data_IF_356312448897
#
_entry.id   IF_356312448897
#
_cell.length_a   1.000
_cell.length_b   1.000
_cell.length_c   1.000
_cell.angle_alpha   90.00
_cell.angle_beta   90.00
_cell.angle_gamma   90.00
#
_symmetry.space_group_name_H-M   'P 1'
#
loop_
_entity.id
_entity.type
_entity.pdbx_description
1 polymer ?
#
# COMPACT_ATOMS: atom_id res chain seq x y z
N UNK A 1 19.71 -30.99 25.01
CA UNK A 1 20.11 -29.88 25.30
C UNK A 1 19.81 -28.82 24.12
N UNK A 2 20.39 -29.31 22.93
CA UNK A 2 20.80 -28.16 21.66
C UNK A 2 18.86 -28.06 21.17
N UNK A 3 18.32 -28.67 21.24
CA UNK A 3 16.40 -28.86 20.77
C UNK A 3 15.81 -27.68 21.72
N UNK A 4 16.00 -27.79 22.66
CA UNK A 4 15.54 -27.13 24.53
C UNK A 4 15.80 -25.50 23.84
N UNK A 5 16.90 -25.26 23.72
CA UNK A 5 17.82 -24.20 23.64
C UNK A 5 16.78 -23.54 21.85
N UNK A 6 16.87 -24.35 21.48
CA UNK A 6 15.84 -23.97 19.66
C UNK A 6 14.69 -23.39 19.78
N UNK A 7 14.19 -23.98 20.87
CA UNK A 7 12.52 -23.79 20.88
C UNK A 7 12.56 -22.57 21.93
N UNK A 8 13.68 -22.62 23.00
CA UNK A 8 13.46 -21.06 23.98
C UNK A 8 14.00 -20.13 22.97
N UNK A 9 15.00 -19.90 22.04
CA UNK A 9 14.94 -19.28 21.33
C UNK A 9 14.31 -18.65 20.53
N UNK A 10 13.29 -19.99 19.68
CA UNK A 10 11.96 -18.98 18.69
C UNK A 10 10.86 -18.70 19.81
N UNK A 11 10.83 -19.65 21.04
CA UNK A 11 9.55 -18.62 21.99
C UNK A 11 9.96 -17.18 22.27
N UNK A 12 10.88 -17.07 22.73
CA UNK A 12 12.01 -15.87 22.99
C UNK A 12 11.66 -14.50 21.59
N UNK A 13 12.33 -15.37 20.88
CA UNK A 13 12.23 -14.30 19.14
C UNK A 13 10.51 -13.77 18.85
N UNK A 14 9.48 -15.10 18.99
CA UNK A 14 8.32 -14.74 18.78
C UNK A 14 7.54 -13.87 19.37
N UNK A 15 7.79 -13.68 20.93
CA UNK A 15 7.97 -12.37 21.93
C UNK A 15 7.96 -11.15 21.76
N UNK A 16 9.09 -11.13 21.62
CA UNK A 16 10.01 -9.65 21.38
C UNK A 16 9.08 -9.41 19.78
N UNK A 17 9.22 -10.22 18.48
CA UNK A 17 8.31 -9.03 17.40
C UNK A 17 7.07 -9.08 17.73
N UNK A 18 5.88 -9.82 18.28
CA UNK A 18 4.66 -9.94 18.79
C UNK A 18 4.51 -8.41 19.63
N UNK A 19 5.25 -8.19 20.29
CA UNK A 19 5.37 -7.07 21.29
C UNK A 19 4.91 -5.60 20.62
N UNK A 20 5.61 -5.67 19.17
CA UNK A 20 5.78 -4.84 18.06
C UNK A 20 4.14 -4.99 17.14
N UNK A 21 4.32 -6.27 16.75
CA UNK A 21 3.54 -7.02 15.64
C UNK A 21 2.88 -7.87 16.35
N UNK A 22 1.67 -7.90 16.94
CA UNK A 22 0.75 -8.53 18.18
C UNK A 22 -0.20 -9.55 17.03
N UNK A 23 -0.24 -9.40 15.89
CA UNK A 23 -0.65 -9.81 14.89
C UNK A 23 -0.07 -10.50 13.65
N UNK A 24 1.05 -10.21 13.30
CA UNK A 24 1.93 -10.94 12.86
C UNK A 24 1.66 -12.46 12.42
N UNK A 25 1.69 -13.12 11.36
CA UNK A 25 1.34 -14.32 11.17
C UNK A 25 2.44 -15.54 10.92
N UNK A 26 2.59 -17.06 10.94
CA UNK A 26 3.68 -17.40 11.66
C UNK A 26 4.43 -17.92 10.59
N UNK A 27 3.46 -17.34 9.00
CA UNK A 27 4.95 -17.46 7.67
C UNK A 27 6.09 -16.85 7.96
N UNK A 28 5.57 -15.11 8.32
CA UNK A 28 5.99 -14.19 8.27
C UNK A 28 7.16 -14.05 9.05
N UNK A 29 6.96 -13.98 10.49
CA UNK A 29 7.31 -14.71 12.02
C UNK A 29 8.31 -15.26 11.34
N UNK A 30 8.40 -16.73 10.66
CA UNK A 30 9.67 -17.77 10.58
C UNK A 30 10.41 -17.06 9.67
N UNK A 31 9.99 -16.07 8.69
CA UNK A 31 10.58 -15.72 7.58
C UNK A 31 11.67 -14.73 8.16
N UNK A 32 10.95 -13.89 8.91
CA UNK A 32 11.94 -13.07 10.15
C UNK A 32 13.08 -13.76 10.94
N UNK A 33 12.19 -14.63 11.47
CA UNK A 33 13.04 -15.91 12.57
C UNK A 33 14.29 -16.05 11.35
N UNK A 34 14.44 -16.55 10.42
CA UNK A 34 15.82 -17.66 9.74
C UNK A 34 16.18 -16.46 9.50
N UNK A 35 15.74 -15.36 8.99
CA UNK A 35 16.65 -13.95 8.64
C UNK A 35 17.52 -13.66 10.04
N UNK A 36 17.01 -13.27 10.54
CA UNK A 36 17.52 -12.46 11.95
C UNK A 36 18.38 -13.67 12.61
N UNK A 37 18.01 -15.11 12.97
CA UNK A 37 18.50 -15.94 13.77
C UNK A 37 18.72 -17.49 13.08
N UNK A 38 18.68 -17.65 11.45
CA UNK A 38 18.93 -18.77 11.09
C UNK A 38 20.30 -19.20 10.92
N UNK A 39 21.08 -18.33 11.22
CA UNK A 39 22.70 -18.59 11.05
C UNK A 39 23.16 -19.40 11.76
N UNK A 40 22.77 -19.38 13.09
CA UNK A 40 23.14 -19.84 14.93
C UNK A 40 22.02 -20.97 15.09
N UNK A 41 20.56 -20.34 14.72
CA UNK A 41 19.53 -21.18 15.25
C UNK A 41 18.19 -22.08 14.38
N UNK A 42 19.21 -22.41 13.18
CA UNK A 42 18.10 -22.82 12.22
C UNK A 42 16.91 -23.53 12.41
N UNK A 43 15.61 -23.26 11.98
CA UNK A 43 14.61 -23.90 11.98
C UNK A 43 13.68 -23.94 11.03
N UNK A 44 13.61 -25.17 10.36
CA UNK A 44 12.31 -25.09 9.09
C UNK A 44 11.23 -24.98 9.68
N UNK A 45 10.41 -24.23 8.67
CA UNK A 45 9.17 -23.71 8.41
C UNK A 45 8.03 -24.55 9.32
N UNK A 46 8.24 -26.07 9.14
CA UNK A 46 6.81 -26.86 9.29
C UNK A 46 7.37 -27.09 10.70
N UNK A 47 8.54 -27.08 11.14
CA UNK A 47 9.00 -27.32 12.91
C UNK A 47 8.71 -26.00 13.78
N UNK A 48 8.69 -24.77 12.87
CA UNK A 48 8.74 -23.15 13.31
C UNK A 48 7.03 -23.19 13.46
N UNK A 49 6.14 -24.15 12.81
CA UNK A 49 4.18 -23.57 13.03
C UNK A 49 4.33 -24.69 13.98
N UNK A 50 4.55 -25.81 14.20
CA UNK A 50 4.69 -26.94 15.55
C UNK A 50 4.68 -26.38 16.66
N UNK A 51 6.42 -25.29 16.80
CA UNK A 51 5.91 -24.71 18.18
C UNK A 51 5.04 -23.67 18.47
N UNK A 52 4.42 -22.97 17.15
CA UNK A 52 3.76 -21.99 17.69
C UNK A 52 2.09 -22.51 17.59
N UNK A 53 2.16 -23.96 17.23
CA UNK A 53 0.59 -24.71 17.68
C UNK A 53 1.33 -25.39 19.03
N UNK A 54 1.99 -26.01 19.23
CA UNK A 54 2.46 -26.02 21.04
C UNK A 54 2.14 -25.39 21.91
N UNK A 55 2.66 -24.21 21.49
CA UNK A 55 2.39 -23.07 22.55
C UNK A 55 1.22 -22.19 22.72
N UNK A 56 0.36 -22.98 21.47
CA UNK A 56 -1.33 -21.69 21.34
C UNK A 56 -0.36 -20.65 20.63
N UNK A 57 0.13 -20.41 20.17
CA UNK A 57 0.19 -18.70 19.98
C UNK A 57 -0.04 -18.37 18.38
N UNK A 58 -1.19 -19.56 18.26
CA UNK A 58 -1.74 -18.88 16.61
C UNK A 58 -2.89 -18.01 16.56
N UNK A 59 -2.40 -16.82 15.51
CA UNK A 59 -3.67 -15.48 15.70
C UNK A 59 -4.59 -16.05 14.98
N UNK A 60 -5.55 -15.68 15.92
CA UNK A 60 -7.00 -16.02 15.50
C UNK A 60 -7.73 -14.73 14.90
N UNK A 61 -8.30 -15.07 13.45
CA UNK A 61 -8.96 -14.22 12.65
C UNK A 61 -10.28 -13.21 13.32
N UNK A 62 -10.52 -12.25 13.55
CA UNK A 62 -12.05 -11.98 13.77
C UNK A 62 -12.48 -11.48 12.76
N UNK A 63 -13.72 -11.50 13.30
CA UNK A 63 -15.13 -11.72 11.86
C UNK A 63 -14.63 -10.09 11.79
N UNK A 64 -15.29 -9.74 10.15
CA UNK A 64 -15.16 -8.71 10.01
C UNK A 64 -16.34 -8.04 10.33
N UNK A 65 -16.11 -6.84 10.71
CA UNK A 65 -17.29 -5.62 10.75
C UNK A 65 -17.12 -4.52 9.86
N UNK A 66 -18.10 -4.36 8.80
CA UNK A 66 -17.84 -2.97 7.81
C UNK A 66 -18.64 -1.82 8.39
N UNK A 67 -17.98 -1.06 8.68
CA UNK A 67 -18.51 0.00 8.83
C UNK A 67 -18.61 0.77 7.66
N UNK A 68 -19.07 1.98 6.84
CA UNK A 68 -19.11 2.63 5.93
C UNK A 68 -18.63 4.51 6.31
N UNK A 69 -17.59 4.22 5.86
CA UNK A 69 -16.74 5.75 6.53
C UNK A 69 -16.47 6.88 5.62
N UNK A 70 -16.82 6.46 4.58
CA UNK A 70 -16.44 7.91 3.28
C UNK A 70 -17.73 8.70 3.02
N UNK A 71 -17.64 9.52 3.29
CA UNK A 71 -18.78 10.54 2.35
C UNK A 71 -18.22 11.34 1.41
N UNK A 72 -18.83 10.91 0.64
CA UNK A 72 -18.13 10.84 -1.42
C UNK A 72 -19.50 11.80 -1.58
N UNK A 73 -20.54 12.55 -0.54
CA UNK A 73 -21.44 13.20 -1.24
C UNK A 73 -21.01 15.00 -1.45
N UNK A 74 -20.08 15.17 -2.23
CA UNK A 74 -19.67 16.52 -1.77
C UNK A 74 -20.03 17.12 -3.87
N UNK A 75 -19.57 18.67 -3.90
CA UNK A 75 -19.86 19.28 -4.93
C UNK A 75 -18.31 19.58 -5.17
N UNK A 76 -17.47 18.50 -4.81
CA UNK A 76 -15.93 19.27 -4.95
C UNK A 76 -15.47 18.63 -6.56
N UNK A 77 -14.31 19.16 -6.98
CA UNK A 77 -13.87 18.52 -8.45
C UNK A 77 -13.34 16.94 -8.10
N UNK A 78 -14.07 16.04 -9.14
CA UNK A 78 -13.82 14.90 -8.89
C UNK A 78 -12.66 14.66 -10.28
N UNK A 79 -11.93 13.46 -10.18
CA UNK A 79 -10.80 13.30 -10.81
C UNK A 79 -11.08 11.85 -11.18
N UNK A 80 -10.23 11.45 -12.70
CA UNK A 80 -10.49 10.26 -13.26
C UNK A 80 -9.60 9.08 -12.18
N UNK A 81 -10.23 8.22 -12.85
CA UNK A 81 -9.30 7.04 -12.34
C UNK A 81 -7.79 6.43 -13.13
N UNK A 82 -6.73 6.76 -12.99
CA UNK A 82 -5.63 6.77 -14.07
C UNK A 82 -4.86 5.34 -13.64
N UNK A 83 -5.53 4.72 -12.87
CA UNK A 83 -4.83 3.19 -12.01
C UNK A 83 -5.49 2.32 -12.34
N UNK A 84 -6.35 1.78 -13.19
CA UNK A 84 -7.38 0.64 -13.72
C UNK A 84 -6.22 -0.47 -14.15
N UNK A 85 -5.47 -0.11 -15.23
CA UNK A 85 -4.69 -0.90 -15.30
C UNK A 85 -3.39 -0.73 -15.30
N UNK A 86 -2.92 -0.24 -14.10
CA UNK A 86 -1.83 0.48 -13.67
C UNK A 86 -0.86 -0.35 -12.71
N UNK A 87 0.17 -1.37 -13.33
CA UNK A 87 0.76 -2.41 -12.67
C UNK A 87 1.94 -1.72 -12.30
N UNK A 88 2.42 -1.38 -10.74
CA UNK A 88 3.39 -0.09 -10.78
C UNK A 88 4.38 -1.03 -10.72
N UNK A 89 6.28 -0.80 -12.07
CA UNK A 89 7.13 -1.58 -12.15
C UNK A 89 7.88 -0.61 -11.48
N UNK A 90 8.22 0.34 -10.37
CA UNK A 90 9.18 1.33 -9.54
C UNK A 90 8.75 1.95 -8.70
N UNK A 91 9.30 2.54 -7.61
CA UNK A 91 8.98 3.14 -6.55
C UNK A 91 8.77 4.55 -7.26
N UNK A 92 7.65 5.07 -6.20
CA UNK A 92 7.19 6.30 -6.44
C UNK A 92 6.77 6.38 -7.79
N UNK A 93 5.79 5.62 -8.48
CA UNK A 93 5.20 5.57 -9.71
C UNK A 93 3.71 5.57 -9.42
N UNK A 94 3.23 5.19 -8.32
CA UNK A 94 1.73 5.12 -7.71
C UNK A 94 1.87 5.46 -5.71
N UNK A 95 1.05 6.24 -5.45
CA UNK A 95 0.87 6.67 -3.96
C UNK A 95 -0.61 6.24 -4.00
N UNK A 96 -0.88 5.28 -3.07
CA UNK A 96 -2.78 5.64 -2.41
C UNK A 96 -2.75 6.03 -1.28
N UNK A 97 -3.82 6.70 -1.31
CA UNK A 97 -3.89 7.83 0.28
C UNK A 97 -6.00 7.26 0.65
N UNK A 98 -5.54 6.90 2.16
CA UNK A 98 -6.57 6.42 2.49
C UNK A 98 -6.83 7.42 4.52
N UNK A 99 -7.98 6.97 4.43
CA UNK A 99 -8.01 7.58 6.14
C UNK A 99 -9.10 6.46 6.92
N UNK A 100 -8.03 5.88 8.03
CA UNK A 100 -8.56 4.48 8.97
C UNK A 100 -9.21 5.36 10.48
N UNK A 101 -10.00 4.71 10.97
CA UNK A 101 -10.44 4.93 12.26
C UNK A 101 -9.92 4.02 13.21
N UNK A 102 -9.39 4.63 14.64
CA UNK A 102 -8.63 3.89 15.60
C UNK A 102 -9.74 4.23 16.87
N UNK A 103 -10.53 3.74 17.46
CA UNK A 103 -11.05 3.41 18.98
C UNK A 103 -9.93 4.23 19.80
N UNK A 104 -10.00 5.09 20.19
CA UNK A 104 -9.22 5.71 22.00
C UNK A 104 -10.37 5.68 22.91
N UNK A 105 -10.04 4.76 23.93
CA UNK A 105 -11.11 4.86 25.41
C UNK A 105 -10.96 6.34 25.98
N UNK A 106 -11.52 7.19 26.25
CA UNK A 106 -11.61 7.75 27.10
C UNK A 106 -12.43 7.21 28.82
N UNK A 107 -12.63 6.63 28.67
CA UNK A 107 -13.29 5.56 29.70
C UNK A 107 -13.36 4.20 30.02
N UNK A 108 -14.16 3.87 30.72
CA UNK A 108 -14.61 2.01 30.60
C UNK A 108 -15.41 1.86 29.24
N UNK A 109 -16.42 2.99 28.89
CA UNK A 109 -17.87 2.43 28.13
C UNK A 109 -17.73 3.51 27.25
N UNK A 110 -16.68 4.46 27.01
CA UNK A 110 -16.53 5.77 25.98
C UNK A 110 -15.53 5.93 25.41
N UNK A 111 -15.56 5.66 24.01
CA UNK A 111 -14.36 5.95 23.03
C UNK A 111 -14.37 7.19 22.39
N UNK A 112 -13.17 7.64 22.15
CA UNK A 112 -13.32 9.01 20.69
C UNK A 112 -12.94 8.17 19.74
N UNK A 113 -13.13 8.65 18.76
CA UNK A 113 -12.18 7.97 17.08
C UNK A 113 -10.91 8.72 16.97
N UNK A 114 -9.85 8.33 17.05
CA UNK A 114 -8.68 9.09 16.28
C UNK A 114 -8.58 8.47 14.77
N UNK A 115 -8.16 9.74 13.96
CA UNK A 115 -8.09 9.20 12.56
C UNK A 115 -6.70 9.14 11.88
N UNK A 116 -6.30 8.03 11.23
CA UNK A 116 -4.88 7.74 10.88
C UNK A 116 -5.19 7.65 9.05
N UNK A 117 -4.62 9.10 8.93
CA UNK A 117 -4.28 9.53 7.10
C UNK A 117 -2.67 8.69 6.71
N UNK A 118 -2.90 7.63 5.66
CA UNK A 118 -1.85 6.63 5.17
C UNK A 118 -1.51 7.05 4.04
N UNK A 119 -0.17 6.82 3.85
CA UNK A 119 -0.17 7.54 1.81
C UNK A 119 1.00 6.12 1.71
N UNK A 120 0.72 5.36 0.82
CA UNK A 120 1.54 4.21 0.70
C UNK A 120 1.82 3.97 -0.67
N UNK A 121 2.91 3.60 -0.71
CA UNK A 121 3.53 3.69 -1.95
C UNK A 121 3.34 2.09 -2.66
N UNK A 122 2.53 2.04 -3.68
CA UNK A 122 1.92 0.85 -4.35
C UNK A 122 2.84 -0.28 -5.18
N UNK A 123 3.69 0.36 -5.16
CA UNK A 123 5.54 -0.57 -5.45
C UNK A 123 5.74 -1.14 -4.28
N UNK A 124 6.59 -0.21 -3.38
CA UNK A 124 7.27 -0.74 -2.41
C UNK A 124 6.21 -2.13 -0.88
N UNK A 125 5.33 -0.69 -1.35
CA UNK A 125 4.03 -1.09 0.18
C UNK A 125 4.82 -0.83 1.59
N UNK A 126 5.72 0.59 1.22
CA UNK A 126 6.43 1.43 2.11
C UNK A 126 5.07 2.62 2.39
N UNK A 127 4.56 2.49 4.08
CA UNK A 127 3.98 3.86 3.97
C UNK A 127 4.93 4.94 4.16
N UNK A 128 4.87 5.71 3.15
CA UNK A 128 5.52 7.16 2.57
C UNK A 128 5.40 8.35 3.65
N UNK A 129 4.10 8.58 4.01
CA UNK A 129 3.63 9.34 4.95
C UNK A 129 2.38 8.88 5.81
N UNK A 130 2.11 9.66 7.03
CA UNK A 130 1.23 9.51 7.48
C UNK A 130 1.03 10.78 8.68
N UNK A 131 -0.22 10.70 9.26
CA UNK A 131 -0.61 11.28 10.46
C UNK A 131 -1.81 10.90 11.03
N UNK A 132 -1.90 11.47 11.89
CA UNK A 132 -2.46 10.69 13.26
C UNK A 132 -3.59 12.49 13.94
N UNK A 133 -4.74 12.27 13.93
CA UNK A 133 -5.68 13.43 14.18
C UNK A 133 -6.74 12.76 14.93
N UNK A 134 -7.08 14.00 15.89
CA UNK A 134 -8.50 13.67 16.79
C UNK A 134 -9.69 14.32 15.82
N UNK A 135 -9.70 14.88 14.88
CA UNK A 135 -10.71 15.10 13.76
C UNK A 135 -10.46 14.62 12.38
N UNK A 136 -11.33 15.27 11.30
CA UNK A 136 -11.43 14.28 9.81
C UNK A 136 -11.02 15.28 8.87
N UNK A 137 -10.10 17.28 9.71
CA UNK A 137 -10.31 17.82 9.06
C UNK A 137 -9.17 17.05 7.78
N UNK A 138 -9.01 18.22 6.77
CA UNK A 138 -8.03 17.99 5.71
C UNK A 138 -6.95 18.41 6.24
N UNK A 139 -6.71 19.26 7.33
CA UNK A 139 -4.25 19.28 7.45
C UNK A 139 -3.96 18.30 7.96
N UNK A 140 -4.82 17.07 8.76
CA UNK A 140 -4.03 16.21 8.87
C UNK A 140 -3.78 14.87 7.58
N UNK A 141 -4.37 14.98 6.40
CA UNK A 141 -4.11 14.49 5.07
C UNK A 141 -3.22 15.23 4.51
N UNK A 142 -3.36 16.38 4.64
CA UNK A 142 -2.29 17.25 4.08
C UNK A 142 -0.81 17.10 4.99
N UNK A 143 -0.59 16.47 6.22
CA UNK A 143 0.33 16.28 7.05
C UNK A 143 0.89 15.17 6.58
N UNK A 144 0.07 14.37 6.36
CA UNK A 144 0.69 12.87 5.62
C UNK A 144 1.21 13.22 4.51
N UNK A 145 0.68 13.88 3.18
CA UNK A 145 1.20 14.03 2.78
C UNK A 145 2.61 14.80 2.17
N UNK A 146 2.69 15.70 3.05
CA UNK A 146 3.95 16.64 3.33
C UNK A 146 4.97 15.98 3.51
N UNK A 147 4.91 14.86 4.59
CA UNK A 147 5.70 14.14 5.23
C UNK A 147 6.13 12.73 3.59
N UNK A 148 5.39 12.59 2.70
CA UNK A 148 5.61 11.89 1.50
C UNK A 148 6.24 12.50 0.94
N UNK A 149 6.08 13.74 0.14
CA UNK A 149 6.21 14.43 -0.44
C UNK A 149 8.02 14.59 -0.33
N UNK A 150 8.49 14.71 0.81
CA UNK A 150 10.04 14.97 1.78
C UNK A 150 10.77 13.84 0.39
N UNK A 151 9.80 12.88 -0.04
CA UNK A 151 10.82 11.56 -0.52
C UNK A 151 10.90 11.72 -1.76
N UNK A 152 10.44 12.79 -2.46
CA UNK A 152 10.60 13.22 -3.76
C UNK A 152 11.79 14.53 -4.01
N UNK A 153 12.33 15.18 -2.55
CA UNK A 153 13.45 16.29 -2.86
C UNK A 153 14.21 15.49 -3.72
N UNK A 154 14.90 16.74 -4.60
CA UNK A 154 15.96 16.19 -5.31
C UNK A 154 15.66 15.54 -6.36
N UNK A 155 14.12 14.36 -6.88
CA UNK A 155 14.18 14.68 -7.70
C UNK A 155 13.92 15.46 -9.52
N UNK A 156 14.59 14.95 -10.21
CA UNK A 156 14.89 15.51 -11.80
C UNK A 156 13.39 15.63 -12.00
N UNK A 157 12.46 14.65 -12.42
CA UNK A 157 11.50 14.64 -12.78
C UNK A 157 10.56 13.76 -11.92
N UNK A 158 9.09 14.53 -11.69
CA UNK A 158 8.42 13.17 -10.86
C UNK A 158 7.42 12.95 -12.07
N UNK A 159 6.95 11.11 -12.32
CA UNK A 159 6.38 10.86 -12.95
C UNK A 159 5.14 9.95 -11.72
N UNK A 160 4.47 10.39 -11.18
CA UNK A 160 3.97 10.24 -9.93
C UNK A 160 2.54 10.10 -10.26
N UNK A 161 1.73 9.06 -9.73
CA UNK A 161 -0.02 9.01 -9.45
C UNK A 161 -0.47 9.03 -8.51
N UNK A 162 -0.55 9.83 -7.28
CA UNK A 162 -1.96 9.72 -6.20
C UNK A 162 -3.12 9.42 -6.58
N UNK A 163 -3.70 8.55 -5.65
CA UNK A 163 -4.81 8.00 -5.94
C UNK A 163 -5.55 7.52 -4.71
N UNK A 164 -6.57 8.15 -4.55
CA UNK A 164 -7.60 7.96 -3.28
C UNK A 164 -9.27 7.57 -3.49
N UNK A 165 -9.54 7.72 -2.28
CA UNK A 165 -11.00 7.60 -2.32
C UNK A 165 -11.40 8.89 -2.67
N UNK A 166 -13.03 9.54 -3.09
CA UNK A 166 -13.89 10.13 -3.10
C UNK A 166 -14.17 11.26 -2.16
N UNK A 167 -13.31 10.98 -0.63
CA UNK A 167 -13.35 12.18 0.20
C UNK A 167 -13.46 13.42 0.48
N UNK A 168 -14.03 14.25 0.99
CA UNK A 168 -13.76 15.71 0.43
C UNK A 168 -12.74 16.61 1.13
N UNK A 169 -11.96 15.64 1.95
CA UNK A 169 -10.36 16.09 2.24
C UNK A 169 -9.45 15.56 1.24
N UNK A 170 -9.39 14.55 0.26
CA UNK A 170 -8.87 14.68 -1.02
C UNK A 170 -9.22 15.42 -2.16
N UNK A 171 -10.21 15.68 -2.31
CA UNK A 171 -11.19 16.54 -3.58
C UNK A 171 -10.52 18.01 -2.87
N UNK A 172 -10.03 18.46 -1.66
CA UNK A 172 -10.47 19.80 -1.28
C UNK A 172 -9.03 20.44 -2.00
N UNK A 173 -9.63 21.97 -2.43
CA UNK A 173 -8.66 22.46 -2.80
C UNK A 173 -7.08 22.73 -2.26
N UNK A 174 -6.74 22.90 -1.49
CA UNK A 174 -5.49 22.41 -0.58
C UNK A 174 -5.05 21.44 -0.61
N UNK A 175 -5.48 20.31 -0.52
CA UNK A 175 -4.95 18.80 -0.89
C UNK A 175 -4.66 18.71 -2.46
N UNK A 176 -5.33 19.26 -3.40
CA UNK A 176 -5.71 19.24 -4.61
C UNK A 176 -4.41 19.88 -5.57
N UNK A 177 -4.49 21.32 -5.30
CA UNK A 177 -3.13 22.20 -5.20
C UNK A 177 -1.71 21.98 -5.01
N UNK A 178 -1.50 21.05 -3.19
CA UNK A 178 -0.21 20.81 -3.18
C UNK A 178 0.53 19.59 -3.95
N UNK A 179 -0.64 18.67 -4.41
CA UNK A 179 -0.28 17.65 -5.15
C UNK A 179 0.05 18.36 -6.97
N UNK A 180 -0.73 18.96 -7.48
CA UNK A 180 -0.81 19.94 -8.37
C UNK A 180 0.77 20.93 -8.43
N UNK A 181 1.02 21.46 -7.54
CA UNK A 181 3.15 21.94 -7.36
C UNK A 181 3.77 20.93 -7.45
N UNK A 182 3.55 19.70 -7.52
CA UNK A 182 4.10 18.81 -7.32
C UNK A 182 4.95 18.40 -8.69
N UNK A 183 3.60 18.76 -9.26
CA UNK A 183 3.34 18.06 -11.11
C UNK A 183 2.93 16.27 -11.07
N UNK A 184 2.36 16.14 -9.62
CA UNK A 184 1.48 14.80 -9.37
C UNK A 184 0.61 14.92 -9.83
N UNK A 185 0.09 13.96 -10.76
CA UNK A 185 -1.26 13.33 -11.18
C UNK A 185 -2.49 12.97 -10.53
N UNK A 186 -3.48 13.49 -10.13
CA UNK A 186 -4.08 12.94 -9.05
C UNK A 186 -5.89 11.99 -9.97
N UNK A 187 -5.65 10.95 -9.45
CA UNK A 187 -6.57 10.18 -9.82
C UNK A 187 -7.36 9.58 -8.35
N UNK A 188 -9.30 9.23 -9.04
CA UNK A 188 -10.12 8.94 -7.68
C UNK A 188 -10.19 7.67 -8.08
N UNK A 189 -11.05 7.26 -7.10
CA UNK A 189 -11.86 5.62 -7.14
C UNK A 189 -13.00 6.41 -8.35
N UNK A 190 -13.64 5.54 -8.99
CA UNK A 190 -14.93 5.71 -10.05
C UNK A 190 -16.19 5.50 -9.04
N UNK A 191 -16.32 4.39 -7.97
CA UNK A 191 -17.40 4.53 -7.36
C UNK A 191 -16.72 4.38 -5.41
N UNK A 192 -18.21 4.59 -4.50
CA UNK A 192 -17.62 4.56 -3.54
C UNK A 192 -17.11 2.90 -3.28
N UNK A 193 -17.02 2.08 -3.96
CA UNK A 193 -16.12 0.43 -3.82
C UNK A 193 -15.69 0.00 -3.31
N UNK A 194 -15.16 -0.51 -2.32
CA UNK A 194 -13.81 -0.64 -1.99
C UNK A 194 -12.81 -1.14 -2.63
N UNK A 195 -12.92 -2.30 -3.39
CA UNK A 195 -12.44 -2.80 -4.36
C UNK A 195 -11.84 -1.65 -5.73
N UNK A 196 -12.17 -0.97 -5.67
CA UNK A 196 -11.19 0.82 -6.29
C UNK A 196 -10.16 0.69 -6.08
N UNK A 197 -9.68 0.97 -4.64
CA UNK A 197 -8.89 1.24 -4.12
C UNK A 197 -8.41 -0.03 -3.02
N UNK A 198 -8.04 -1.15 -3.31
CA UNK A 198 -7.48 -2.75 -2.56
C UNK A 198 -6.11 -2.28 -1.85
N UNK A 199 -5.19 -1.50 -2.42
CA UNK A 199 -4.11 -1.78 -1.62
C UNK A 199 -3.84 -0.44 -0.29
N UNK A 200 -5.70 0.26 -0.09
CA UNK A 200 -5.77 1.20 0.94
C UNK A 200 -6.20 0.21 1.92
N UNK A 201 -7.50 -0.39 1.37
CA UNK A 201 -8.13 -1.16 2.24
C UNK A 201 -7.32 -2.65 2.90
N UNK A 202 -6.47 -2.88 2.34
CA UNK A 202 -5.11 -3.80 2.60
C UNK A 202 -4.20 -3.21 4.16
N UNK A 203 -3.57 -1.92 3.70
CA UNK A 203 -3.20 -1.51 4.71
C UNK A 203 -3.27 -1.43 5.84
N UNK A 204 -4.83 -0.33 5.75
CA UNK A 204 -5.56 -0.33 7.20
C UNK A 204 -6.26 -1.86 7.69
N UNK A 205 -6.13 -3.31 7.04
CA UNK A 205 -6.40 -4.06 7.58
C UNK A 205 -5.08 -4.53 8.10
N UNK A 206 -3.71 -3.73 7.76
CA UNK A 206 -2.73 -4.46 8.38
C UNK A 206 -2.47 -3.94 9.52
N UNK A 207 -2.97 -2.61 9.67
CA UNK A 207 -2.97 -1.46 11.04
C UNK A 207 -3.50 -2.23 11.84
N UNK A 208 -5.17 -1.87 11.66
CA UNK A 208 -6.24 -2.76 12.73
C UNK A 208 -6.12 -4.02 13.42
N UNK A 209 -5.40 -5.01 12.28
CA UNK A 209 -5.90 -5.64 12.72
C UNK A 209 -5.02 -7.00 12.48
N UNK A 210 -3.60 -6.46 12.32
CA UNK A 210 -2.12 -6.85 12.67
C UNK A 210 -1.41 -5.89 13.83
N UNK A 211 -0.88 -4.37 13.38
CA UNK A 211 0.13 -4.12 13.96
C UNK A 211 -0.64 -3.49 15.80
N UNK A 212 -2.22 -3.13 15.27
CA UNK A 212 -2.52 -2.61 16.53
C UNK A 212 -3.43 -3.91 17.54
N UNK A 213 -3.68 -5.33 16.64
CA UNK A 213 -4.12 -6.22 17.00
C UNK A 213 -4.36 -6.45 19.01
N UNK A 214 -5.24 -6.25 19.37
CA UNK A 214 -5.99 -6.59 21.07
C UNK A 214 -5.32 -5.54 22.04
N UNK A 215 -4.90 -4.49 20.77
CA UNK A 215 -4.10 -3.37 22.27
C UNK A 215 -5.69 -2.48 22.34
N UNK A 216 -5.29 -1.39 23.09
CA UNK A 216 -6.23 -0.60 23.83
C UNK A 216 -5.42 0.57 23.94
N UNK A 217 -5.82 1.58 23.71
CA UNK A 217 -5.24 3.17 23.64
C UNK A 217 -6.49 4.41 24.56
N UNK A 218 -5.83 4.78 25.44
CA UNK A 218 -6.56 5.34 26.20
C UNK A 218 -6.09 7.03 26.10
N UNK A 219 -4.86 7.66 25.09
CA UNK A 219 -5.04 8.55 24.83
C UNK A 219 -4.70 8.36 23.19
N UNK A 220 -4.70 9.60 22.40
CA UNK A 220 -4.44 9.78 21.14
C UNK A 220 -2.59 9.68 21.04
N UNK A 221 -2.02 10.49 22.04
CA UNK A 221 -0.30 10.67 22.04
C UNK A 221 -0.11 8.96 22.44
N UNK A 222 -0.37 8.23 23.42
CA UNK A 222 -0.02 6.63 23.59
C UNK A 222 -0.33 5.82 22.55
N UNK A 223 -1.22 6.37 21.43
CA UNK A 223 -1.48 5.79 20.42
C UNK A 223 -0.38 6.30 19.03
N UNK A 224 0.03 7.75 19.66
CA UNK A 224 1.01 8.17 18.28
C UNK A 224 1.97 7.74 18.09
N UNK A 225 2.78 7.56 19.72
CA UNK A 225 3.89 6.97 20.32
C UNK A 225 4.02 5.46 19.63
N UNK A 226 2.77 4.57 19.97
CA UNK A 226 2.82 3.45 19.67
C UNK A 226 3.04 2.99 17.80
N UNK A 227 2.52 3.57 17.21
CA UNK A 227 2.51 4.10 15.26
C UNK A 227 3.51 4.36 15.24
N UNK A 228 4.47 5.37 15.47
CA UNK A 228 5.90 5.50 15.30
C UNK A 228 6.58 4.51 15.10
N UNK A 229 6.58 3.20 16.39
CA UNK A 229 7.10 2.57 16.78
C UNK A 229 6.97 1.10 15.43
N UNK A 230 5.64 1.27 14.85
CA UNK A 230 4.91 0.00 14.27
C UNK A 230 5.22 0.49 13.17
N UNK A 231 4.95 1.74 12.62
CA UNK A 231 4.94 1.79 11.46
C UNK A 231 6.81 1.89 10.95
N UNK A 232 7.72 2.14 11.74
CA UNK A 232 8.53 1.90 11.30
C UNK A 232 9.02 0.23 11.10
N UNK A 233 8.77 -0.32 12.07
CA UNK A 233 8.73 -1.94 11.96
C UNK A 233 8.28 -2.31 10.66
N UNK A 234 6.88 -1.68 10.27
CA UNK A 234 6.24 -2.27 9.31
C UNK A 234 7.12 -2.22 7.93
N UNK A 235 8.00 -0.72 7.77
CA UNK A 235 8.51 -0.23 6.62
C UNK A 235 9.97 -1.28 6.52
N UNK A 236 10.64 -1.32 7.47
CA UNK A 236 12.33 -1.73 7.64
C UNK A 236 12.28 -3.00 8.24
N UNK A 237 11.39 -3.64 8.65
CA UNK A 237 11.51 -4.84 9.52
C UNK A 237 10.78 -5.98 9.00
N UNK A 238 9.19 -5.72 8.63
CA UNK A 238 8.40 -6.62 8.31
C UNK A 238 8.27 -7.05 6.73
N UNK A 239 8.73 -8.46 6.46
CA UNK A 239 8.60 -8.74 5.34
C UNK A 239 6.80 -9.14 5.07
N UNK A 240 6.64 -8.75 3.37
CA UNK A 240 5.44 -8.54 2.70
C UNK A 240 5.41 -9.63 1.67
N UNK A 241 4.34 -10.60 1.45
CA UNK A 241 4.05 -11.31 0.41
C UNK A 241 3.69 -10.42 -0.76
N UNK A 242 3.07 -9.05 -0.69
CA UNK A 242 3.21 -8.97 -1.92
C UNK A 242 4.28 -8.68 -3.06
N UNK A 243 5.37 -8.37 -1.82
CA UNK A 243 7.04 -7.97 -2.62
C UNK A 243 7.91 -9.31 -1.83
N UNK A 244 7.42 -10.08 -2.58
CA UNK A 244 7.99 -11.43 -2.43
C UNK A 244 8.95 -11.96 -1.03
N UNK A 245 8.43 -11.43 0.24
CA UNK A 245 8.94 -11.16 1.51
C UNK A 245 9.66 -10.54 1.89
N UNK A 246 10.44 -9.49 0.98
CA UNK A 246 11.37 -8.02 1.09
C UNK A 246 10.29 -7.51 2.23
N UNK A 247 11.19 -6.68 2.90
CA UNK A 247 10.98 -5.38 3.55
C UNK A 247 9.88 -4.21 2.63
N UNK A 248 9.51 -3.53 2.66
CA UNK A 248 9.19 -2.21 1.79
C UNK A 248 10.72 -1.48 1.58
N UNK A 249 11.44 -0.99 2.83
CA UNK A 249 12.58 -0.39 2.57
C UNK A 249 13.61 -1.43 1.41
N UNK A 250 13.86 -2.61 1.31
CA UNK A 250 14.08 -3.29 0.57
C UNK A 250 13.90 -3.35 -0.66
N UNK A 251 12.42 -3.44 -0.85
CA UNK A 251 11.88 -2.98 -2.40
C UNK A 251 11.77 -1.76 -2.95
N UNK A 252 12.33 -0.53 -1.67
CA UNK A 252 12.86 0.53 -2.57
C UNK A 252 13.58 0.78 -3.48
N UNK A 253 14.76 -0.37 -3.29
CA UNK A 253 15.87 -0.12 -4.73
C UNK A 253 15.68 -1.41 -5.58
N UNK A 254 14.57 -1.79 -5.96
CA UNK A 254 13.98 -2.71 -6.78
C UNK A 254 13.09 -1.98 -8.13
N UNK A 255 13.57 -2.55 -9.39
CA UNK A 255 13.06 -1.62 -10.32
C UNK A 255 12.39 -3.17 -11.38
N UNK A 256 11.21 -3.02 -12.05
CA UNK A 256 10.47 -4.12 -12.65
C UNK A 256 9.47 -4.54 -11.73
N UNK A 257 9.26 -5.88 -12.48
CA UNK A 257 8.22 -6.78 -11.99
C UNK A 257 8.51 -7.92 -10.71
N UNK A 258 8.09 -7.04 -9.23
CA UNK A 258 8.43 -7.87 -8.10
C UNK A 258 7.44 -9.23 -7.91
N UNK A 259 7.74 -10.46 -7.51
CA UNK A 259 6.86 -11.34 -7.57
C UNK A 259 6.04 -11.21 -6.77
N UNK A 260 4.88 -11.81 -6.54
CA UNK A 260 3.89 -11.44 -5.51
C UNK A 260 3.71 -12.89 -4.88
N UNK A 261 4.17 -13.71 -3.47
CA UNK A 261 3.39 -15.18 -3.07
C UNK A 261 2.23 -15.34 -3.25
N UNK A 262 1.03 -14.69 -3.79
CA UNK A 262 -0.38 -15.00 -4.22
C UNK A 262 -0.39 -14.84 -5.57
N UNK A 263 -1.76 -15.56 -6.20
CA UNK A 263 -2.32 -15.22 -7.15
C UNK A 263 -2.92 -14.20 -7.37
N UNK A 264 -2.32 -12.97 -8.05
CA UNK A 264 -3.14 -11.42 -8.23
C UNK A 264 -4.10 -11.87 -9.17
N UNK A 265 -5.25 -11.98 -9.03
CA UNK A 265 -6.29 -12.27 -10.46
C UNK A 265 -6.78 -10.71 -11.50
N UNK A 266 -6.54 -9.65 -10.65
CA UNK A 266 -6.19 -8.28 -11.44
C UNK A 266 -5.20 -8.19 -11.95
N UNK A 267 -3.63 -8.47 -11.61
CA UNK A 267 -2.76 -8.50 -12.82
C UNK A 267 -2.33 -9.38 -13.76
N UNK A 268 -3.04 -10.33 -13.84
CA UNK A 268 -3.63 -11.45 -15.11
C UNK A 268 -4.63 -10.79 -15.44
N UNK A 269 -5.55 -10.29 -15.28
CA UNK A 269 -6.46 -9.56 -16.26
C UNK A 269 -6.34 -8.53 -16.91
N UNK A 270 -4.82 -7.34 -16.27
CA UNK A 270 -4.76 -6.41 -16.98
C UNK A 270 -3.70 -7.01 -17.80
N UNK A 271 -2.57 -7.80 -17.82
CA UNK A 271 -1.87 -8.68 -18.62
C UNK A 271 -2.35 -9.05 -19.65
N UNK A 272 -3.31 -10.05 -19.53
CA UNK A 272 -4.30 -10.18 -20.74
C UNK A 272 -4.82 -9.58 -21.92
N UNK A 273 -5.37 -8.34 -21.22
CA UNK A 273 -6.01 -7.23 -21.68
C UNK A 273 -4.87 -6.80 -22.78
N UNK A 274 -3.85 -6.19 -22.23
CA UNK A 274 -2.90 -5.31 -22.76
C UNK A 274 -2.63 -6.84 -23.43
N UNK A 275 -1.65 -7.60 -23.80
CA UNK A 275 -1.58 -8.67 -24.44
C UNK A 275 -2.52 -8.71 -25.64
N UNK A 276 -4.15 -8.53 -25.51
CA UNK A 276 -4.62 -8.53 -26.72
C UNK A 276 -4.95 -7.57 -27.25
N UNK A 277 -4.90 -6.05 -26.77
CA UNK A 277 -4.50 -5.04 -27.55
C UNK A 277 -2.74 -5.19 -28.48
N UNK A 278 -2.13 -5.50 -27.87
CA UNK A 278 -0.76 -5.42 -28.54
C UNK A 278 -0.47 -6.57 -29.59
N UNK A 279 -1.76 -7.44 -29.54
CA UNK A 279 -2.27 -8.22 -31.03
C UNK A 279 -2.92 -7.44 -31.90
N UNK A 280 -3.92 -7.04 -31.34
CA UNK A 280 -5.23 -6.07 -32.35
C UNK A 280 -4.19 -5.25 -33.01
N UNK A 281 -3.13 -4.07 -32.13
CA UNK A 281 -2.72 -3.27 -33.43
C UNK A 281 -1.25 -4.00 -34.09
N UNK A 282 -0.92 -4.94 -33.57
CA UNK A 282 0.07 -5.48 -34.79
C UNK A 282 -0.46 -6.35 -35.91
N UNK A 283 -1.86 -6.47 -36.25
CA UNK A 283 -2.83 -6.86 -36.56
C UNK A 283 -3.65 -6.31 -38.01
N UNK A 284 -3.40 -4.95 -37.43
CA UNK A 284 -3.87 -3.81 -38.52
C UNK A 284 -3.44 -3.76 -39.91
N UNK A 285 -3.43 -3.50 -40.81
CA UNK A 285 -3.19 -3.20 -42.35
C UNK A 285 -2.31 -1.91 -42.32
N UNK A 286 -0.84 -1.61 -42.42
CA UNK A 286 -0.27 -0.84 -42.54
C UNK A 286 -1.13 0.44 -43.45
N UNK A 287 -0.97 1.55 -43.18
CA UNK A 287 -2.21 2.62 -44.11
C UNK A 287 -1.28 2.53 -45.61
N UNK A 288 -2.42 2.08 -46.44
CA UNK A 288 -1.81 2.07 -47.88
C UNK A 288 -1.23 3.40 -47.75
N UNK A 289 0.15 3.76 -48.70
CA UNK A 289 0.74 4.92 -49.27
C UNK A 289 -0.16 5.12 -50.13
N UNK A 290 -1.24 6.24 -50.18
CA UNK A 290 -1.73 6.63 -51.57
C UNK A 290 -0.63 7.51 -52.21
N UNK A 291 -0.13 6.87 -53.25
CA UNK A 291 0.42 7.30 -54.65
C UNK A 291 -0.31 8.88 -54.92
N UNK A 292 1.09 10.10 -54.56
CA UNK A 292 1.09 10.78 -55.13
C UNK A 292 0.47 10.90 -56.85
N UNK A 293 -0.74 11.63 -57.62
CA UNK A 293 -1.03 11.80 -58.68
C UNK A 293 -0.17 12.41 -59.78
N UNK A 294 0.40 12.07 -61.28
CA UNK A 294 1.02 11.83 -61.87
C UNK A 294 0.67 13.61 -62.05
N UNK A 295 1.51 14.31 -62.10
CA UNK A 295 0.87 15.86 -62.84
C UNK A 295 1.53 15.90 -64.34
N UNK A 296 0.23 15.72 -64.67
CA UNK A 296 -0.28 16.24 -66.56
C UNK A 296 0.74 17.40 -66.63
N UNK A 297 1.90 17.32 -67.36
CA UNK A 297 2.26 18.37 -68.15
C UNK A 297 1.75 18.75 -69.06
N UNK A 298 0.80 20.65 -69.21
CA UNK A 298 0.50 20.75 -70.66
C UNK A 298 1.41 21.20 -71.25
N UNK A 299 1.40 21.23 -72.37
CA UNK A 299 2.02 21.54 -73.83
C UNK A 299 2.32 23.02 -73.78
N UNK A 300 3.28 23.39 -74.40
CA UNK A 300 3.82 24.83 -74.78
C UNK A 300 3.28 24.77 -75.99
N UNK A 301 2.26 26.01 -76.22
CA UNK A 301 2.59 26.28 -77.77
C UNK A 301 3.25 27.53 -78.00
N UNK A 302 4.14 27.70 -78.88
CA UNK A 302 4.50 28.81 -79.60
C UNK A 302 4.34 30.26 -79.12
#
# INVERSE_FOLDING_TARGET
>A
MFKSLLITNALKFITEVRAIDPGIGGMKLWHLYEHEQGLVYHIGRDKFEDIIDAYNLKIRKRKRISTKTTDSNHDLPLYPNLVKELIPMRPNQMWVGDITYIPVWVSENRYIFAYLSIILDAYTEEIVGWSLGDTLETCHPIEALKMALKRLDGMEKIDLIHHSDRGCQYASSQYTELLKAYGIRISMTESGNPKDNPQAERINNTVKNELLKGLVYHSIEDLYNDLVLKIDFYNTRRPHMSIDMMTPAQAAFCEGEIKKRWHSYRDVAIKANRGALEIAENSLPLPCSQGMPSSQRAPVNL
#
